data_IF_972659046539
#
_entry.id   IF_972659046539
#
_cell.length_a   1.000
_cell.length_b   1.000
_cell.length_c   1.000
_cell.angle_alpha   90.00
_cell.angle_beta   90.00
_cell.angle_gamma   90.00
#
_symmetry.space_group_name_H-M   'P 1'
#
loop_
_entity.id
_entity.type
_entity.pdbx_description
1 polymer ?
#
# COMPACT_ATOMS: atom_id res chain seq x y z
N UNK A 1 -5.07 -21.20 -11.22
CA UNK A 1 -4.70 -19.49 -11.34
C UNK A 1 -5.36 -18.74 -10.25
N UNK A 2 -4.39 -18.29 -9.61
CA UNK A 2 -4.88 -17.37 -8.55
C UNK A 2 -5.69 -16.33 -9.58
N UNK A 3 -6.77 -16.07 -9.48
CA UNK A 3 -7.91 -14.66 -10.26
C UNK A 3 -6.73 -13.15 -9.68
N UNK A 4 -6.71 -12.56 -11.08
CA UNK A 4 -6.26 -11.05 -10.82
C UNK A 4 -7.18 -10.34 -9.71
N UNK A 5 -6.44 -10.18 -9.00
CA UNK A 5 -7.36 -9.04 -7.99
C UNK A 5 -7.55 -7.25 -8.76
N UNK A 6 -8.75 -7.28 -8.70
CA UNK A 6 -8.57 -5.58 -9.57
C UNK A 6 -7.96 -4.76 -9.00
N UNK A 7 -7.09 -4.03 -9.67
CA UNK A 7 -6.18 -2.48 -9.42
C UNK A 7 -6.91 -1.63 -8.91
N UNK A 8 -8.40 -1.36 -8.70
CA UNK A 8 -8.82 -0.83 -8.09
C UNK A 8 -9.09 -0.81 -6.47
N UNK A 9 -9.25 -2.37 -6.68
CA UNK A 9 -9.28 -2.79 -4.82
C UNK A 9 -8.31 -3.00 -4.44
N UNK A 10 -7.17 -2.89 -5.21
CA UNK A 10 -5.95 -2.83 -4.04
C UNK A 10 -5.06 -1.41 -3.81
N UNK A 11 -5.89 -0.63 -4.62
CA UNK A 11 -5.70 0.40 -4.27
C UNK A 11 -6.75 1.27 -2.94
N UNK A 12 -8.06 0.33 -3.19
CA UNK A 12 -8.76 0.77 -1.88
C UNK A 12 -8.17 -0.09 -0.43
N UNK A 13 -7.81 -1.17 -0.56
CA UNK A 13 -7.38 -1.52 0.56
C UNK A 13 -5.42 -0.78 0.97
N UNK A 14 -5.00 -0.16 -0.11
CA UNK A 14 -4.05 0.47 0.44
C UNK A 14 -4.72 1.73 1.28
N UNK A 15 -5.70 2.50 0.70
CA UNK A 15 -5.98 3.85 1.55
C UNK A 15 -6.43 3.60 2.31
N UNK A 16 -7.15 2.19 2.64
CA UNK A 16 -7.59 1.93 3.96
C UNK A 16 -6.85 1.07 5.05
N UNK A 17 -5.61 0.65 4.43
CA UNK A 17 -4.54 0.26 5.99
C UNK A 17 -4.27 1.85 6.44
N UNK A 18 -4.59 1.49 8.22
CA UNK A 18 -3.73 2.21 9.29
C UNK A 18 -2.66 1.86 9.56
N UNK A 19 -2.08 2.64 10.20
CA UNK A 19 -0.69 2.08 11.37
C UNK A 19 -1.10 0.99 11.94
N UNK A 20 -1.87 0.52 12.46
CA UNK A 20 -2.15 -0.79 13.29
C UNK A 20 -2.07 -2.46 12.29
N UNK A 21 -2.53 -1.65 11.07
CA UNK A 21 -2.79 -2.76 10.01
C UNK A 21 -2.04 -2.35 8.51
N UNK A 22 -1.04 -1.75 8.43
CA UNK A 22 0.48 -1.54 8.05
C UNK A 22 1.18 -2.95 7.56
N UNK A 23 1.31 -3.55 8.27
CA UNK A 23 2.00 -4.79 8.01
C UNK A 23 0.80 -5.70 7.45
N UNK A 24 -0.19 -5.98 7.57
CA UNK A 24 -1.22 -6.70 6.82
C UNK A 24 -1.59 -5.95 5.42
N UNK A 25 -1.41 -5.02 4.91
CA UNK A 25 -1.50 -3.90 3.79
C UNK A 25 -0.27 -4.30 2.69
N UNK A 26 1.24 -4.91 3.65
CA UNK A 26 1.86 -4.88 2.90
C UNK A 26 2.17 -6.13 2.78
N UNK A 27 1.74 -7.31 3.79
CA UNK A 27 1.57 -8.91 3.26
C UNK A 27 0.52 -8.93 2.16
N UNK A 28 -0.44 -8.45 2.13
CA UNK A 28 -1.36 -8.04 1.12
C UNK A 28 -0.74 -8.26 -0.24
N UNK A 29 -0.20 -6.79 -0.67
CA UNK A 29 0.80 -6.50 -1.39
C UNK A 29 1.79 -7.55 -1.91
N UNK A 30 2.48 -7.87 -0.96
CA UNK A 30 3.55 -8.92 -1.40
C UNK A 30 2.99 -10.71 -1.88
N UNK A 31 1.86 -10.50 -1.60
CA UNK A 31 0.98 -11.70 -2.36
C UNK A 31 0.24 -11.50 -3.30
N UNK A 32 0.34 -10.43 -4.01
CA UNK A 32 0.02 -9.83 -5.47
C UNK A 32 0.70 -10.60 -6.69
N UNK A 33 -0.07 -10.93 -7.42
CA UNK A 33 0.88 -11.72 -9.24
C UNK A 33 1.26 -10.53 -9.59
N UNK A 34 2.26 -9.66 -9.38
CA UNK A 34 2.40 -8.85 -9.98
C UNK A 34 2.87 -8.38 -11.70
N UNK A 35 2.78 -9.65 -12.50
CA UNK A 35 3.32 -10.03 -13.89
C UNK A 35 1.24 -9.71 -14.06
N UNK A 36 0.30 -9.88 -13.37
CA UNK A 36 -1.61 -9.94 -13.97
C UNK A 36 -1.06 -8.19 -14.35
N UNK A 37 -0.29 -7.37 -13.95
CA UNK A 37 -0.65 -5.73 -14.14
C UNK A 37 -0.05 -5.66 -14.59
N UNK A 38 -0.46 -4.22 -15.81
CA UNK A 38 0.24 -3.76 -16.53
C UNK A 38 1.41 -2.12 -16.01
N UNK A 39 2.06 -2.34 -16.68
CA UNK A 39 3.19 -0.90 -16.09
C UNK A 39 2.31 0.37 -15.34
N UNK A 40 1.36 0.94 -15.96
CA UNK A 40 0.25 1.67 -15.68
C UNK A 40 -0.40 1.30 -14.24
N UNK A 41 -1.16 0.37 -13.74
CA UNK A 41 -1.14 0.05 -12.33
C UNK A 41 -0.27 -0.38 -11.63
N UNK A 42 0.63 -0.65 -11.99
CA UNK A 42 1.92 -1.14 -10.96
C UNK A 42 2.49 0.07 -10.32
N UNK A 43 2.35 1.18 -11.44
CA UNK A 43 2.92 2.62 -11.13
C UNK A 43 1.64 3.25 -10.18
N UNK A 44 0.42 3.22 -10.18
CA UNK A 44 -0.67 3.45 -9.56
C UNK A 44 -0.35 3.19 -7.95
N UNK A 45 -0.30 2.05 -7.76
CA UNK A 45 0.07 0.81 -6.86
C UNK A 45 0.54 1.70 -5.95
N UNK A 46 1.99 1.70 -6.52
CA UNK A 46 3.43 2.19 -5.97
C UNK A 46 3.23 3.58 -5.49
N UNK A 47 2.74 4.79 -6.69
CA UNK A 47 2.21 5.98 -5.46
C UNK A 47 1.45 6.05 -4.98
N UNK A 48 0.23 5.16 -4.57
CA UNK A 48 -0.34 5.11 -3.78
C UNK A 48 0.17 4.58 -2.17
N UNK A 49 0.71 3.61 -2.62
CA UNK A 49 1.55 2.67 -1.32
C UNK A 49 2.37 3.94 -0.87
N UNK A 50 3.41 4.59 -1.37
CA UNK A 50 3.83 5.45 -1.28
C UNK A 50 3.59 6.82 0.00
N UNK A 51 2.73 7.05 -0.80
CA UNK A 51 1.66 8.53 -0.52
C UNK A 51 1.45 7.65 1.06
N UNK A 52 0.75 6.79 1.29
CA UNK A 52 0.18 6.33 2.36
C UNK A 52 0.90 6.36 3.50
N UNK A 53 2.63 5.04 3.20
CA UNK A 53 3.34 5.16 4.07
C UNK A 53 4.32 6.89 4.34
N UNK A 54 4.13 7.74 3.61
CA UNK A 54 4.43 8.73 3.76
C UNK A 54 3.76 9.61 4.77
N UNK A 55 2.71 9.04 4.55
CA UNK A 55 1.52 9.87 5.68
C UNK A 55 1.79 9.45 7.18
N UNK A 56 2.28 8.32 7.48
CA UNK A 56 2.33 7.36 8.23
C UNK A 56 3.16 8.17 9.31
N UNK A 57 4.24 8.38 7.92
CA UNK A 57 5.58 8.40 9.20
C UNK A 57 5.97 10.39 9.57
N UNK A 58 5.25 11.19 8.69
CA UNK A 58 4.61 12.48 9.11
C UNK A 58 3.88 12.87 10.61
N UNK A 59 2.85 11.29 10.82
CA UNK A 59 2.30 11.22 11.60
C UNK A 59 2.88 10.66 13.00
N UNK A 60 4.02 9.78 13.23
CA UNK A 60 5.02 9.88 14.23
C UNK A 60 5.30 10.95 14.63
N UNK A 61 4.76 11.39 15.95
CA UNK A 61 5.31 12.43 16.32
C UNK A 61 6.95 12.25 16.74
N UNK A 62 7.77 12.68 16.50
CA UNK A 62 9.27 12.39 16.89
C UNK A 62 8.92 12.85 18.24
N UNK A 63 9.32 11.37 19.32
CA UNK A 63 9.42 11.30 20.63
C UNK A 63 10.86 11.84 21.12
N UNK A 64 11.58 13.07 20.82
CA UNK A 64 12.82 13.43 20.43
C UNK A 64 12.99 15.46 20.45
N UNK A 65 12.98 15.68 21.38
CA UNK A 65 13.55 16.76 22.43
C UNK A 65 12.47 18.06 22.85
N UNK A 66 12.03 17.95 23.85
CA UNK A 66 12.02 18.73 25.34
C UNK A 66 12.73 18.26 26.48
#
# INVERSE_FOLDING_TARGET
MKRKIPVETVLYIIKKADLSVCSGAVDFINSLDFYQYSQEELKDISDVLTERISMFIRLEPFPGKS
#
